data_IF_634130039839
#
_entry.id   IF_634130039839
#
_cell.length_a   1.000
_cell.length_b   1.000
_cell.length_c   1.000
_cell.angle_alpha   90.00
_cell.angle_beta   90.00
_cell.angle_gamma   90.00
#
_symmetry.space_group_name_H-M   'P 1'
#
loop_
_entity.id
_entity.type
_entity.pdbx_description
1 polymer ?
#
# COMPACT_ATOMS: atom_id res chain seq x y z
N UNK A 1 7.16 -64.51 -3.46
CA UNK A 1 5.97 -65.36 -4.73
C UNK A 1 6.05 -64.70 -5.22
N UNK A 2 5.80 -64.61 -6.40
CA UNK A 2 5.70 -65.34 -7.88
C UNK A 2 4.16 -64.97 -8.77
N UNK A 3 3.52 -64.92 -9.16
CA UNK A 3 4.34 -64.62 -10.71
C UNK A 3 2.89 -64.56 -11.27
N UNK A 4 2.64 -63.52 -12.40
CA UNK A 4 3.19 -63.17 -13.63
C UNK A 4 2.36 -62.61 -14.71
N UNK A 5 3.62 -61.87 -15.25
CA UNK A 5 2.58 -61.24 -16.95
C UNK A 5 2.60 -62.36 -18.09
N UNK A 6 2.47 -62.11 -18.83
CA UNK A 6 2.21 -61.72 -20.46
C UNK A 6 0.91 -61.85 -20.76
N UNK A 7 0.91 -61.76 -22.49
CA UNK A 7 1.62 -60.54 -23.25
C UNK A 7 0.67 -60.74 -24.39
N UNK A 8 0.65 -59.35 -25.88
CA UNK A 8 0.37 -59.51 -26.48
C UNK A 8 0.06 -60.15 -27.78
N UNK A 9 -0.07 -59.39 -28.76
CA UNK A 9 -0.85 -59.36 -30.16
C UNK A 9 -2.17 -59.37 -30.87
N UNK A 10 -2.89 -58.44 -31.37
CA UNK A 10 -2.12 -57.32 -32.73
C UNK A 10 -2.37 -58.45 -34.22
N UNK A 11 -3.56 -57.19 -34.88
CA UNK A 11 -3.67 -57.39 -36.74
C UNK A 11 -5.04 -58.15 -36.65
N UNK A 12 -5.40 -57.97 -38.20
CA UNK A 12 -5.72 -56.91 -39.20
C UNK A 12 -6.46 -57.23 -39.78
N UNK A 13 -7.50 -56.35 -40.44
CA UNK A 13 -8.01 -55.92 -41.62
C UNK A 13 -9.30 -57.06 -42.21
N UNK A 14 -10.71 -56.26 -42.18
CA UNK A 14 -12.18 -56.53 -43.22
C UNK A 14 -11.48 -56.71 -44.66
N UNK A 15 -12.76 -57.83 -45.21
CA UNK A 15 -13.95 -57.39 -45.14
C UNK A 15 -15.06 -57.74 -46.26
N UNK A 16 -16.42 -57.33 -46.34
CA UNK A 16 -17.22 -57.40 -47.41
C UNK A 16 -18.34 -58.35 -46.83
N UNK A 17 -19.66 -57.49 -47.05
CA UNK A 17 -20.81 -57.92 -48.19
C UNK A 17 -21.94 -57.49 -47.72
N UNK A 18 -23.24 -56.80 -48.30
CA UNK A 18 -24.01 -55.80 -47.70
C UNK A 18 -25.55 -56.68 -47.98
N UNK A 19 -26.21 -55.54 -47.63
CA UNK A 19 -27.73 -56.08 -47.90
C UNK A 19 -28.69 -54.91 -47.15
N UNK A 20 -29.34 -54.01 -47.68
CA UNK A 20 -30.21 -52.92 -47.21
C UNK A 20 -31.49 -53.98 -46.96
N UNK A 21 -32.23 -53.08 -45.80
CA UNK A 21 -33.51 -53.83 -45.65
C UNK A 21 -33.64 -51.96 -45.01
N UNK A 22 -34.14 -51.58 -45.42
CA UNK A 22 -35.01 -49.82 -44.60
C UNK A 22 -36.57 -50.81 -43.72
N UNK A 23 -36.69 -50.34 -42.65
CA UNK A 23 -38.09 -50.93 -41.90
C UNK A 23 -37.98 -49.65 -41.31
N UNK A 24 -39.53 -48.58 -41.80
CA UNK A 24 -39.47 -47.56 -40.98
C UNK A 24 -40.37 -47.79 -39.81
N UNK A 25 -39.79 -47.77 -38.83
CA UNK A 25 -40.33 -47.67 -37.14
C UNK A 25 -40.86 -46.27 -36.82
N UNK A 26 -41.97 -46.44 -36.70
CA UNK A 26 -42.67 -45.71 -36.26
C UNK A 26 -42.09 -44.81 -34.72
N UNK A 27 -41.17 -43.98 -34.18
CA UNK A 27 -40.96 -44.08 -32.86
C UNK A 27 -41.88 -43.08 -32.09
N UNK A 28 -42.77 -43.66 -31.56
CA UNK A 28 -43.40 -42.87 -29.97
C UNK A 28 -42.11 -42.11 -29.07
N UNK A 29 -42.01 -41.14 -28.83
CA UNK A 29 -41.30 -40.41 -28.01
C UNK A 29 -41.49 -40.43 -26.69
N UNK A 30 -40.71 -41.09 -25.80
CA UNK A 30 -41.66 -41.18 -24.49
C UNK A 30 -41.84 -40.01 -23.99
N UNK A 31 -42.60 -39.73 -23.25
CA UNK A 31 -43.32 -38.98 -21.86
C UNK A 31 -42.40 -37.67 -21.58
N UNK A 32 -41.03 -38.17 -21.37
CA UNK A 32 -40.09 -37.89 -20.72
C UNK A 32 -39.78 -36.45 -21.57
N UNK A 33 -39.28 -36.65 -22.62
CA UNK A 33 -39.30 -35.47 -23.15
C UNK A 33 -40.02 -34.39 -23.47
N UNK A 34 -41.39 -34.49 -23.43
CA UNK A 34 -42.48 -33.37 -23.06
C UNK A 34 -42.10 -32.89 -22.18
N UNK A 35 -42.23 -33.79 -20.60
CA UNK A 35 -42.08 -32.69 -19.65
C UNK A 35 -40.35 -31.93 -19.58
N UNK A 36 -39.67 -32.36 -19.60
CA UNK A 36 -37.95 -31.71 -20.12
C UNK A 36 -38.34 -30.23 -20.76
N UNK A 37 -39.37 -29.93 -22.11
CA UNK A 37 -39.21 -29.31 -22.84
C UNK A 37 -40.31 -28.28 -21.94
N UNK A 38 -41.23 -28.91 -21.03
CA UNK A 38 -42.20 -27.61 -20.43
C UNK A 38 -41.84 -27.15 -19.47
N UNK A 39 -40.59 -28.19 -18.52
CA UNK A 39 -39.74 -27.60 -17.87
C UNK A 39 -38.59 -26.20 -18.13
N UNK A 40 -38.27 -25.97 -19.42
CA UNK A 40 -37.13 -25.52 -19.96
C UNK A 40 -38.31 -24.24 -20.28
N UNK A 41 -39.69 -24.09 -21.08
CA UNK A 41 -40.02 -23.09 -21.05
C UNK A 41 -40.58 -22.57 -19.65
N UNK A 42 -41.08 -22.96 -18.75
CA UNK A 42 -40.80 -22.09 -17.48
C UNK A 42 -40.19 -21.39 -17.00
N UNK A 43 -38.78 -22.09 -17.01
CA UNK A 43 -37.88 -21.60 -16.73
C UNK A 43 -37.57 -19.92 -17.56
N UNK A 44 -37.52 -20.61 -18.89
CA UNK A 44 -37.65 -19.13 -19.82
C UNK A 44 -38.75 -17.71 -19.55
N UNK A 45 -39.70 -18.43 -19.21
CA UNK A 45 -41.11 -17.54 -19.00
C UNK A 45 -40.56 -16.57 -17.67
N UNK A 46 -40.05 -17.59 -16.91
CA UNK A 46 -40.05 -16.90 -15.51
C UNK A 46 -38.47 -15.74 -15.13
N UNK A 47 -37.75 -16.38 -16.43
CA UNK A 47 -36.29 -15.74 -16.26
C UNK A 47 -36.90 -14.01 -17.13
N UNK A 48 -37.54 -14.56 -18.11
CA UNK A 48 -37.64 -12.96 -19.00
C UNK A 48 -38.97 -12.25 -18.17
N UNK A 49 -39.82 -12.74 -17.11
CA UNK A 49 -40.26 -12.04 -16.40
C UNK A 49 -39.77 -11.31 -15.20
N UNK A 50 -38.65 -11.86 -14.39
CA UNK A 50 -37.91 -11.45 -13.62
C UNK A 50 -36.82 -10.36 -14.38
N UNK A 51 -36.34 -10.59 -15.54
CA UNK A 51 -35.96 -9.23 -16.34
C UNK A 51 -36.49 -7.86 -16.31
N UNK A 52 -37.61 -8.39 -16.97
CA UNK A 52 -39.35 -7.12 -17.01
C UNK A 52 -39.16 -6.28 -15.43
N UNK A 53 -39.24 -6.94 -14.64
CA UNK A 53 -39.27 -6.74 -13.15
C UNK A 53 -38.13 -5.63 -12.70
N UNK A 54 -36.80 -6.57 -12.99
CA UNK A 54 -35.56 -5.70 -12.68
C UNK A 54 -35.33 -4.29 -13.58
N UNK A 55 -35.71 -4.09 -14.64
CA UNK A 55 -35.97 -3.14 -15.46
C UNK A 55 -36.46 -2.17 -15.21
N UNK A 56 -38.30 -2.36 -14.87
CA UNK A 56 -39.11 -1.49 -14.03
C UNK A 56 -38.29 -0.87 -13.03
N UNK A 57 -37.63 -2.05 -12.04
CA UNK A 57 -37.15 -1.05 -10.70
C UNK A 57 -35.75 -0.37 -11.08
N UNK A 58 -35.17 -0.98 -12.12
CA UNK A 58 -33.82 0.17 -12.62
C UNK A 58 -34.63 1.43 -13.34
N UNK A 59 -35.57 1.32 -14.07
CA UNK A 59 -36.83 3.27 -14.58
C UNK A 59 -36.60 3.77 -13.47
N UNK A 60 -37.50 3.27 -12.78
CA UNK A 60 -38.23 3.88 -11.01
C UNK A 60 -37.13 4.22 -10.27
N UNK A 61 -35.97 3.84 -9.91
CA UNK A 61 -34.84 3.90 -9.35
C UNK A 61 -34.02 5.71 -10.22
N UNK A 62 -33.75 5.14 -11.27
CA UNK A 62 -33.55 6.27 -12.24
C UNK A 62 -34.44 7.65 -12.67
N UNK A 63 -35.71 7.55 -12.31
CA UNK A 63 -36.83 8.70 -12.42
C UNK A 63 -36.59 9.22 -10.92
N UNK A 64 -36.36 8.45 -10.03
CA UNK A 64 -35.72 9.21 -8.11
C UNK A 64 -34.51 9.86 -7.98
N UNK A 65 -33.32 10.25 -9.32
CA UNK A 65 -32.62 10.62 -9.43
C UNK A 65 -31.93 11.65 -10.32
N UNK A 66 -33.29 12.28 -10.90
CA UNK A 66 -33.76 13.43 -11.54
C UNK A 66 -34.60 14.69 -11.27
N UNK A 67 -34.57 15.48 -10.22
CA UNK A 67 -35.13 16.36 -10.94
C UNK A 67 -34.29 17.63 -11.12
N UNK A 68 -33.88 18.46 -12.27
CA UNK A 68 -33.82 19.95 -12.61
C UNK A 68 -32.19 20.41 -12.85
N UNK A 69 -31.36 20.33 -13.92
CA UNK A 69 -30.20 21.24 -13.35
C UNK A 69 -30.08 22.66 -12.98
N UNK A 70 -29.47 22.81 -11.70
CA UNK A 70 -29.12 24.48 -11.70
C UNK A 70 -27.59 24.34 -11.72
N UNK A 71 -27.33 25.43 -12.19
CA UNK A 71 -25.87 26.24 -12.68
C UNK A 71 -25.37 26.73 -11.35
N UNK A 72 -24.44 25.68 -10.53
CA UNK A 72 -23.95 26.66 -9.35
C UNK A 72 -22.54 27.02 -9.72
N UNK A 73 -22.05 28.19 -9.84
CA UNK A 73 -20.91 28.69 -9.74
C UNK A 73 -21.11 28.67 -8.11
N UNK A 74 -19.39 28.65 -7.74
CA UNK A 74 -19.04 28.22 -6.51
C UNK A 74 -19.15 29.94 -5.53
N UNK A 75 -19.71 29.96 -4.71
CA UNK A 75 -19.50 31.17 -3.89
C UNK A 75 -18.31 30.98 -2.80
N UNK A 76 -16.90 32.11 -2.37
CA UNK A 76 -16.02 32.19 -1.92
C UNK A 76 -16.77 32.29 -0.39
N UNK A 77 -16.02 31.44 0.65
CA UNK A 77 -16.12 31.77 2.09
C UNK A 77 -16.47 33.21 2.50
N UNK A 78 -16.74 33.88 3.43
CA UNK A 78 -16.06 34.69 4.11
C UNK A 78 -15.90 34.67 5.54
N UNK A 79 -14.90 35.52 5.91
CA UNK A 79 -14.12 35.89 6.93
C UNK A 79 -15.17 36.62 7.74
N UNK A 80 -15.51 35.87 9.01
CA UNK A 80 -15.88 36.86 10.35
C UNK A 80 -15.34 36.07 11.32
N UNK A 81 -14.26 36.91 12.32
CA UNK A 81 -14.67 37.46 13.35
C UNK A 81 -15.37 36.96 14.64
N UNK A 82 -14.27 37.00 15.50
CA UNK A 82 -14.47 36.84 17.16
C UNK A 82 -15.63 37.61 17.39
N UNK A 83 -16.89 36.88 18.18
CA UNK A 83 -17.34 37.59 19.55
C UNK A 83 -18.23 36.59 20.46
N UNK A 84 -17.47 36.67 21.46
CA UNK A 84 -17.58 36.45 22.94
C UNK A 84 -18.81 36.54 23.47
N UNK A 85 -19.40 34.78 24.62
CA UNK A 85 -20.47 35.13 25.50
C UNK A 85 -19.86 33.71 26.19
N UNK A 86 -20.68 34.11 27.55
CA UNK A 86 -20.47 33.65 28.68
C UNK A 86 -21.74 32.33 28.96
N UNK A 87 -20.55 31.59 30.16
CA UNK A 87 -21.30 30.78 30.81
C UNK A 87 -22.31 29.99 30.95
N UNK A 88 -22.41 28.68 31.73
CA UNK A 88 -23.06 28.00 32.95
C UNK A 88 -22.01 26.43 33.10
N UNK A 89 -22.09 26.35 34.30
CA UNK A 89 -21.31 25.52 34.91
C UNK A 89 -22.13 24.01 35.24
N UNK A 90 -21.96 23.08 35.40
CA UNK A 90 -22.32 22.02 36.48
C UNK A 90 -21.53 20.63 36.15
N UNK A 91 -20.75 20.19 37.58
CA UNK A 91 -20.36 19.37 38.41
C UNK A 91 -20.23 17.49 37.57
N UNK A 92 -19.41 17.29 37.90
CA UNK A 92 -18.29 16.95 39.19
C UNK A 92 -18.54 15.28 39.32
N UNK A 93 -17.88 14.29 39.27
CA UNK A 93 -17.69 13.35 39.81
C UNK A 93 -15.92 12.77 39.74
N UNK A 94 -15.70 12.81 40.77
CA UNK A 94 -14.49 12.50 41.53
C UNK A 94 -14.54 10.69 41.54
N UNK A 95 -13.30 10.03 41.45
CA UNK A 95 -13.28 8.79 41.90
C UNK A 95 -11.51 8.06 41.53
N UNK A 96 -10.72 8.96 42.47
CA UNK A 96 -9.39 8.21 42.96
C UNK A 96 -9.35 6.26 42.63
N UNK A 97 -8.59 6.25 41.57
CA UNK A 97 -7.77 4.87 41.74
C UNK A 97 -6.56 4.48 41.70
N UNK A 98 -5.00 4.36 42.67
CA UNK A 98 -3.89 4.35 42.07
C UNK A 98 -3.63 2.96 41.82
N UNK A 99 -2.25 2.82 40.47
CA UNK A 99 -1.50 1.74 40.85
C UNK A 99 -0.66 2.42 39.45
N UNK A 100 0.75 1.48 39.39
CA UNK A 100 2.19 2.65 39.02
C UNK A 100 2.98 1.99 37.79
N UNK A 101 3.53 2.67 37.39
CA UNK A 101 4.67 2.89 37.03
C UNK A 101 4.91 2.73 35.15
N UNK A 102 4.70 3.92 34.70
CA UNK A 102 4.96 4.73 33.46
C UNK A 102 6.49 5.17 33.46
N UNK A 103 7.12 6.07 33.23
CA UNK A 103 8.37 6.53 33.43
C UNK A 103 8.12 7.86 32.45
N UNK A 104 7.42 8.57 32.63
CA UNK A 104 6.71 10.17 32.13
C UNK A 104 8.42 11.21 32.46
N UNK A 105 8.80 11.52 31.03
CA UNK A 105 10.52 12.36 31.04
C UNK A 105 9.37 13.88 31.38
N UNK A 106 9.44 14.64 32.35
CA UNK A 106 8.93 16.16 32.57
C UNK A 106 10.22 17.34 31.70
N UNK A 107 9.79 17.89 31.28
CA UNK A 107 10.37 18.45 30.39
C UNK A 107 10.04 20.12 30.92
N UNK A 108 11.03 20.39 31.82
CA UNK A 108 11.23 21.96 32.38
C UNK A 108 11.24 23.07 31.53
N UNK A 109 10.72 24.11 31.44
CA UNK A 109 10.57 25.36 30.62
C UNK A 109 11.97 26.43 31.29
N UNK A 110 12.27 26.98 30.34
CA UNK A 110 12.57 28.34 30.13
C UNK A 110 13.59 28.41 28.84
N UNK A 111 13.83 29.87 29.17
CA UNK A 111 13.24 31.22 28.23
C UNK A 111 13.93 31.04 26.88
N UNK A 112 12.94 31.90 25.82
CA UNK A 112 13.29 32.29 25.04
C UNK A 112 13.65 33.86 24.59
N UNK A 113 14.59 33.78 23.71
CA UNK A 113 15.66 35.12 23.12
C UNK A 113 16.07 34.74 22.11
N UNK A 114 15.92 35.87 21.29
CA UNK A 114 15.48 36.36 19.93
C UNK A 114 16.71 35.99 18.59
N UNK A 115 15.75 35.62 17.02
CA UNK A 115 16.36 35.22 16.16
C UNK A 115 17.28 36.94 15.24
N UNK A 116 18.13 36.66 14.50
CA UNK A 116 19.08 37.55 13.84
C UNK A 116 18.38 37.57 12.26
N UNK A 117 18.42 38.54 11.82
CA UNK A 117 17.58 38.08 10.25
C UNK A 117 18.86 37.99 9.07
N UNK A 118 18.22 37.90 8.18
CA UNK A 118 19.54 38.07 6.71
C UNK A 118 20.39 38.99 6.35
N UNK A 119 21.28 38.71 6.11
CA UNK A 119 22.26 39.47 5.28
C UNK A 119 23.28 38.45 4.11
N UNK A 120 23.40 38.60 3.27
CA UNK A 120 24.01 37.80 1.87
C UNK A 120 25.18 38.09 1.41
N UNK A 121 26.41 38.08 0.36
CA UNK A 121 27.00 36.73 0.68
C UNK A 121 28.66 37.47 0.74
N UNK A 122 29.78 36.25 1.02
CA UNK A 122 31.09 36.33 0.59
C UNK A 122 31.50 35.27 -0.40
N UNK A 123 32.46 36.29 -1.28
CA UNK A 123 33.18 35.39 -2.46
C UNK A 123 34.21 34.16 -2.00
N UNK A 124 34.34 33.50 -3.08
CA UNK A 124 34.83 32.70 -3.35
C UNK A 124 35.89 33.05 -3.70
N UNK A 125 37.18 32.89 -3.10
CA UNK A 125 38.94 33.13 -3.48
C UNK A 125 39.67 31.69 -3.33
N UNK A 126 39.79 31.11 -5.17
CA UNK A 126 40.71 30.14 -5.35
C UNK A 126 41.99 30.85 -4.80
N UNK A 127 42.55 29.98 -4.23
CA UNK A 127 44.16 29.70 -4.50
C UNK A 127 45.08 28.51 -4.77
N UNK A 128 45.40 28.27 -5.64
CA UNK A 128 46.38 26.88 -6.23
C UNK A 128 47.57 26.96 -5.97
N UNK A 129 47.61 25.66 -5.23
CA UNK A 129 49.58 25.39 -5.51
C UNK A 129 49.55 24.24 -5.89
N UNK A 130 50.83 24.34 -6.39
CA UNK A 130 51.23 23.05 -7.61
C UNK A 130 52.30 22.55 -6.77
N UNK A 131 52.04 20.99 -6.90
CA UNK A 131 52.91 19.87 -6.15
C UNK A 131 54.53 20.23 -6.94
N UNK A 132 55.19 19.60 -5.98
CA UNK A 132 56.48 18.88 -6.80
C UNK A 132 56.68 18.31 -5.44
N UNK A 133 57.22 16.88 -6.06
CA UNK A 133 58.10 15.64 -5.16
C UNK A 133 58.49 15.64 -4.48
N UNK A 134 59.43 15.11 -4.00
CA UNK A 134 59.54 13.89 -3.53
C UNK A 134 59.71 13.18 -1.96
N UNK A 135 59.05 12.00 -1.51
CA UNK A 135 59.39 10.94 -0.85
C UNK A 135 59.96 11.71 0.62
N UNK A 136 59.16 11.06 2.06
CA UNK A 136 59.95 9.94 2.86
C UNK A 136 58.37 9.41 3.64
N UNK A 137 58.28 8.26 4.34
CA UNK A 137 57.43 7.12 4.13
C UNK A 137 57.16 7.41 5.31
N UNK A 138 55.87 7.46 6.08
CA UNK A 138 55.22 7.10 6.88
C UNK A 138 53.75 7.12 7.60
N UNK A 139 53.38 5.65 7.66
CA UNK A 139 52.07 4.93 7.24
C UNK A 139 51.61 5.67 8.84
N UNK A 140 50.78 6.67 8.69
CA UNK A 140 50.10 6.85 9.93
C UNK A 140 48.56 5.73 9.98
N UNK A 141 48.38 4.72 11.02
CA UNK A 141 47.51 4.01 11.14
C UNK A 141 46.37 4.64 11.66
N UNK A 142 45.23 4.95 11.12
CA UNK A 142 43.79 5.72 12.12
C UNK A 142 43.85 5.30 12.95
N UNK A 143 43.51 5.42 13.89
CA UNK A 143 43.28 4.98 15.51
C UNK A 143 42.02 4.69 15.49
N UNK A 144 41.61 3.03 15.97
CA UNK A 144 40.81 2.31 16.05
C UNK A 144 40.00 3.04 17.42
N UNK A 145 38.59 3.38 16.70
CA UNK A 145 37.47 4.11 18.04
C UNK A 145 37.40 3.35 19.50
N UNK A 146 37.76 4.14 20.62
CA UNK A 146 37.66 3.56 21.58
C UNK A 146 36.45 3.26 22.14
N UNK A 147 35.98 1.77 23.27
CA UNK A 147 34.75 2.05 23.92
C UNK A 147 33.93 2.63 23.94
N UNK A 148 34.66 3.99 24.84
CA UNK A 148 33.24 5.16 25.12
C UNK A 148 33.59 6.23 23.53
N UNK A 149 33.65 6.10 22.94
CA UNK A 149 33.82 6.58 21.52
C UNK A 149 32.23 5.86 20.66
N UNK A 150 32.36 4.53 21.30
CA UNK A 150 31.32 4.23 20.62
C UNK A 150 29.78 3.93 20.99
N UNK A 151 29.69 4.27 22.23
CA UNK A 151 28.21 4.70 23.11
C UNK A 151 27.97 5.73 22.75
N UNK A 152 28.80 6.80 22.82
CA UNK A 152 28.70 8.67 22.30
C UNK A 152 28.23 8.59 21.04
N UNK A 153 28.15 7.52 20.25
CA UNK A 153 28.04 7.77 18.75
C UNK A 153 26.45 6.79 18.24
N UNK A 154 26.49 5.73 19.20
CA UNK A 154 24.87 4.90 19.16
C UNK A 154 24.06 5.72 20.19
N UNK A 155 24.36 6.86 21.23
CA UNK A 155 23.27 7.39 21.81
C UNK A 155 23.11 8.54 21.20
N UNK A 156 24.08 9.19 20.17
CA UNK A 156 23.76 10.43 18.92
C UNK A 156 22.73 10.07 18.32
N UNK A 157 23.06 9.05 17.73
CA UNK A 157 22.23 8.15 16.72
C UNK A 157 20.67 7.75 16.67
N UNK A 158 20.54 7.27 18.52
CA UNK A 158 19.11 7.35 19.17
C UNK A 158 18.27 8.30 19.20
N UNK A 159 19.10 9.59 20.01
CA UNK A 159 19.00 10.85 20.13
C UNK A 159 18.40 11.73 18.70
N UNK A 160 19.03 11.30 17.43
CA UNK A 160 18.73 12.01 16.04
C UNK A 160 17.23 11.29 15.72
N UNK A 161 17.39 10.01 15.98
CA UNK A 161 15.97 9.09 14.98
C UNK A 161 15.06 9.66 15.74
N UNK A 162 15.14 9.64 17.19
CA UNK A 162 13.84 10.20 18.21
C UNK A 162 13.00 11.66 17.97
N UNK A 163 14.67 12.86 17.59
CA UNK A 163 13.71 13.91 17.41
C UNK A 163 13.88 13.49 15.95
N UNK A 164 13.78 12.74 15.03
CA UNK A 164 13.10 13.06 13.52
C UNK A 164 11.62 12.34 13.46
N UNK A 165 11.60 11.11 14.48
CA UNK A 165 10.12 11.08 14.75
C UNK A 165 9.12 11.94 15.19
N UNK A 166 10.16 12.72 16.27
CA UNK A 166 8.67 13.70 16.83
C UNK A 166 8.47 14.34 15.93
N UNK A 167 9.48 15.17 15.18
CA UNK A 167 9.15 16.16 13.79
C UNK A 167 8.49 14.93 13.17
N UNK A 168 8.19 14.08 12.54
CA UNK A 168 7.67 13.83 11.43
C UNK A 168 6.20 13.53 12.20
N UNK A 169 5.93 12.82 13.21
CA UNK A 169 4.78 12.87 14.20
C UNK A 169 3.74 14.46 14.39
N UNK A 170 4.85 15.00 14.58
CA UNK A 170 4.11 16.69 14.77
C UNK A 170 3.72 16.93 13.73
N UNK A 171 4.68 17.36 12.42
CA UNK A 171 4.19 17.36 11.02
C UNK A 171 2.70 16.55 10.54
N UNK A 172 2.73 15.50 11.01
CA UNK A 172 1.41 14.57 10.78
C UNK A 172 -0.06 15.27 11.29
N UNK A 173 -0.20 15.45 12.69
CA UNK A 173 -0.67 16.38 13.21
C UNK A 173 -1.25 17.29 13.05
N UNK A 174 -0.29 18.27 12.68
CA UNK A 174 -0.65 19.65 12.21
C UNK A 174 -0.82 19.82 10.77
N UNK A 175 -0.93 18.47 9.44
CA UNK A 175 -1.68 18.74 8.27
C UNK A 175 -2.95 17.92 8.49
N UNK A 176 -3.03 17.05 9.66
CA UNK A 176 -4.67 16.13 10.24
C UNK A 176 -5.55 17.59 10.59
N UNK A 177 -4.79 18.02 11.25
CA UNK A 177 -5.35 18.86 12.23
C UNK A 177 -6.25 20.23 10.86
N UNK A 178 -5.08 20.47 10.17
CA UNK A 178 -5.49 21.35 8.68
C UNK A 178 -6.70 20.48 7.32
N UNK A 179 -6.39 19.24 7.30
CA UNK A 179 -6.96 18.81 6.25
C UNK A 179 -8.51 18.09 6.38
N UNK A 180 -7.83 16.99 8.20
CA UNK A 180 -9.60 16.42 8.20
C UNK A 180 -9.47 16.71 9.74
N UNK A 181 -9.78 17.87 10.22
CA UNK A 181 -10.61 18.10 11.49
C UNK A 181 -11.36 17.13 12.13
N UNK A 182 -11.32 17.16 13.36
CA UNK A 182 -12.16 15.57 13.90
C UNK A 182 -12.08 14.12 13.37
N UNK A 183 -10.82 13.80 12.65
CA UNK A 183 -10.44 12.68 12.38
C UNK A 183 -10.39 11.64 13.37
N UNK A 184 -9.82 12.15 14.56
CA UNK A 184 -9.82 11.00 15.66
C UNK A 184 -11.00 11.26 16.48
N UNK A 185 -12.33 11.86 16.31
CA UNK A 185 -13.59 11.92 16.73
C UNK A 185 -13.89 10.37 16.00
N UNK A 186 -14.24 9.98 14.83
CA UNK A 186 -14.71 9.00 14.42
C UNK A 186 -14.62 7.66 14.87
N UNK A 187 -15.90 6.93 14.60
CA UNK A 187 -15.48 5.52 15.16
C UNK A 187 -14.61 5.25 14.13
N UNK A 188 -13.17 4.22 14.61
CA UNK A 188 -12.96 3.31 13.43
C UNK A 188 -13.61 2.18 12.95
N UNK A 189 -13.96 2.30 11.58
CA UNK A 189 -14.57 1.37 10.72
C UNK A 189 -13.61 0.07 10.53
N UNK A 190 -13.65 -1.16 10.28
CA UNK A 190 -13.25 -2.03 9.89
C UNK A 190 -12.36 -1.82 8.57
N UNK A 191 -12.88 -1.31 7.45
CA UNK A 191 -12.48 -0.91 6.93
C UNK A 191 -10.91 0.04 6.37
N UNK A 192 -11.04 0.39 7.50
CA UNK A 192 -9.75 1.27 8.03
C UNK A 192 -8.75 0.93 8.60
N UNK A 193 -8.90 -0.42 9.41
CA UNK A 193 -7.97 -1.12 9.71
C UNK A 193 -7.65 -2.53 9.11
N UNK A 194 -8.25 -2.84 8.15
CA UNK A 194 -8.21 -4.20 7.71
C UNK A 194 -6.73 -4.65 6.98
N UNK A 195 -6.08 -2.86 6.70
CA UNK A 195 -4.72 -3.02 6.77
C UNK A 195 -3.62 -3.29 7.79
N UNK A 196 -4.23 -3.40 8.90
CA UNK A 196 -3.74 -3.19 9.70
C UNK A 196 -3.18 -4.56 10.55
N UNK A 197 -1.63 -5.28 10.95
CA UNK A 197 -1.30 -6.19 11.29
C UNK A 197 -1.30 -5.88 12.71
N UNK A 198 -1.45 -6.67 13.43
CA UNK A 198 -1.82 -7.17 14.94
C UNK A 198 -0.56 -8.08 15.40
N UNK A 199 0.74 -7.75 16.19
CA UNK A 199 1.21 -8.34 16.69
C UNK A 199 1.70 -8.17 18.39
N UNK A 200 0.61 -9.22 19.05
CA UNK A 200 0.24 -8.83 20.50
C UNK A 200 1.51 -8.98 21.52
N UNK A 201 3.09 -10.06 21.53
CA UNK A 201 3.42 -10.40 21.83
C UNK A 201 4.73 -9.00 22.18
N UNK A 202 4.91 -8.18 21.03
CA UNK A 202 6.05 -7.07 21.22
C UNK A 202 4.54 -5.51 21.04
N UNK A 203 3.41 -5.81 21.07
CA UNK A 203 2.92 -5.17 20.93
C UNK A 203 2.86 -4.10 19.96
N UNK A 204 2.61 -4.39 19.05
CA UNK A 204 2.63 -3.69 17.59
C UNK A 204 1.28 -3.74 16.90
N UNK A 205 0.82 -2.83 15.98
CA UNK A 205 0.06 -2.94 15.09
C UNK A 205 1.22 -1.93 13.83
N UNK A 206 1.19 -3.11 12.94
CA UNK A 206 1.66 -2.36 11.04
C UNK A 206 0.71 -2.22 10.20
N UNK A 207 0.52 -0.80 10.10
CA UNK A 207 0.13 -0.98 8.47
C UNK A 207 0.23 -1.38 6.89
N UNK A 208 0.35 -2.03 6.70
CA UNK A 208 0.62 -2.25 5.36
C UNK A 208 0.41 -1.74 4.24
N UNK A 209 1.72 -0.63 3.83
CA UNK A 209 1.33 -0.43 2.45
C UNK A 209 2.52 -1.41 1.60
N UNK A 210 2.09 -1.61 0.53
CA UNK A 210 2.66 -2.20 -0.44
C UNK A 210 3.44 -1.06 -1.46
N UNK A 211 5.03 -2.09 -1.64
CA UNK A 211 6.09 -1.19 -2.38
C UNK A 211 6.78 -0.40 -1.26
N UNK A 212 6.76 -0.61 0.14
CA UNK A 212 7.02 -0.18 1.34
C UNK A 212 8.03 -1.01 1.89
N UNK A 213 8.20 -1.89 1.27
CA UNK A 213 8.91 -3.22 2.21
C UNK A 213 8.04 -3.92 3.22
N UNK A 214 6.77 -3.94 2.72
CA UNK A 214 6.02 -4.92 3.45
C UNK A 214 6.13 -6.37 3.55
N UNK A 215 6.63 -7.25 2.66
CA UNK A 215 6.73 -8.81 2.70
C UNK A 215 8.29 -8.65 3.91
N UNK A 216 8.99 -7.68 3.91
CA UNK A 216 10.13 -8.20 4.73
C UNK A 216 9.34 -7.91 6.00
N UNK A 217 8.44 -7.13 6.50
CA UNK A 217 7.79 -6.34 7.84
C UNK A 217 7.44 -7.42 8.28
N UNK A 218 6.14 -8.36 7.41
CA UNK A 218 5.48 -9.32 7.76
C UNK A 218 6.64 -10.07 8.11
N UNK A 219 7.77 -11.04 7.70
CA UNK A 219 8.56 -11.60 7.83
C UNK A 219 9.12 -11.14 9.62
N UNK A 220 9.29 -10.03 9.75
CA UNK A 220 10.00 -9.56 10.97
C UNK A 220 8.37 -9.85 11.94
N UNK A 221 7.70 -9.41 11.62
CA UNK A 221 6.43 -9.81 12.52
C UNK A 221 5.88 -11.19 12.93
N UNK A 222 6.39 -12.57 11.85
CA UNK A 222 6.16 -13.78 12.25
C UNK A 222 7.22 -13.66 12.93
N UNK A 223 8.42 -13.43 12.97
CA UNK A 223 10.00 -13.94 14.04
C UNK A 223 9.28 -13.34 15.43
N UNK A 224 8.52 -11.89 15.77
CA UNK A 224 8.02 -11.44 16.88
C UNK A 224 7.15 -12.19 17.76
N UNK A 225 6.25 -12.46 16.73
CA UNK A 225 5.17 -13.32 17.37
C UNK A 225 5.92 -15.15 17.34
N UNK A 226 6.74 -15.16 17.44
CA UNK A 226 7.43 -16.73 17.40
C UNK A 226 6.62 -17.75 16.74
N UNK A 227 5.91 -17.71 15.22
CA UNK A 227 5.37 -18.49 14.13
C UNK A 227 6.30 -18.34 13.43
N UNK A 228 8.27 -18.12 13.12
CA UNK A 228 8.80 -18.51 12.20
C UNK A 228 10.70 -18.24 13.36
N UNK A 229 11.32 -18.74 13.14
CA UNK A 229 12.75 -18.45 13.49
C UNK A 229 13.81 -18.09 12.99
N UNK A 230 13.37 -17.61 11.64
CA UNK A 230 14.23 -16.32 10.85
C UNK A 230 13.60 -15.84 9.76
N UNK A 231 14.06 -14.82 9.48
CA UNK A 231 12.96 -13.67 8.28
C UNK A 231 13.54 -14.36 7.00
N UNK A 232 14.85 -15.15 6.90
CA UNK A 232 15.41 -16.10 5.67
C UNK A 232 14.73 -17.05 5.08
N UNK A 233 14.29 -17.92 6.19
CA UNK A 233 13.72 -19.13 6.36
C UNK A 233 11.92 -18.80 5.27
N UNK A 234 11.72 -18.05 5.46
CA UNK A 234 10.21 -17.16 5.24
C UNK A 234 10.25 -17.20 3.37
N UNK A 235 9.70 -17.86 2.33
CA UNK A 235 9.64 -17.56 1.29
C UNK A 235 8.76 -16.14 1.05
N UNK A 236 8.60 -15.64 -0.23
CA UNK A 236 7.69 -14.31 -0.78
C UNK A 236 6.00 -14.66 -0.33
N UNK A 237 5.73 -15.97 -0.90
CA UNK A 237 4.39 -16.76 -0.61
C UNK A 237 3.86 -16.95 0.55
N UNK A 238 4.67 -17.52 1.13
CA UNK A 238 4.52 -17.62 2.79
C UNK A 238 4.20 -16.55 3.28
N UNK A 239 5.29 -15.57 3.30
CA UNK A 239 4.83 -13.74 3.99
C UNK A 239 3.64 -13.56 3.36
N UNK A 240 3.21 -13.43 2.36
CA UNK A 240 1.72 -12.71 1.90
C UNK A 240 0.72 -13.87 2.16
N UNK A 241 0.64 -15.15 1.93
CA UNK A 241 -0.62 -15.99 1.92
C UNK A 241 -0.48 -16.72 3.08
N UNK A 242 0.53 -17.64 3.65
CA UNK A 242 0.93 -18.49 4.70
C UNK A 242 1.05 -17.58 5.97
N UNK A 243 1.53 -16.12 6.30
CA UNK A 243 1.79 -15.64 7.77
C UNK A 243 0.85 -15.80 8.40
N UNK A 244 -0.41 -16.26 8.51
CA UNK A 244 -1.01 -16.70 9.83
C UNK A 244 -1.09 -15.20 10.87
N UNK A 245 -0.64 -13.97 10.54
CA UNK A 245 -0.67 -12.55 10.80
C UNK A 245 -2.02 -12.68 11.22
N UNK A 246 -2.71 -12.24 12.27
CA UNK A 246 -3.82 -11.50 12.52
C UNK A 246 -3.95 -9.72 12.07
N UNK A 247 -5.30 -9.65 11.82
CA UNK A 247 -5.84 -8.19 11.45
C UNK A 247 -6.48 -8.02 12.27
N UNK A 248 -6.27 -6.25 12.63
CA UNK A 248 -7.38 -5.85 13.10
C UNK A 248 -8.08 -5.47 13.30
N UNK A 249 -9.10 -5.25 11.27
CA UNK A 249 -10.57 -5.90 11.09
C UNK A 249 -10.84 -7.32 12.11
N UNK A 250 -9.91 -8.30 12.45
CA UNK A 250 -10.62 -9.57 12.47
C UNK A 250 -11.08 -9.18 14.11
N UNK A 251 -10.91 -8.51 15.07
CA UNK A 251 -11.21 -8.43 16.32
C UNK A 251 -12.79 -7.33 16.44
N UNK A 252 -13.02 -7.91 17.84
CA UNK A 252 -14.46 -6.96 18.17
C UNK A 252 -14.17 -5.34 18.04
N UNK A 253 -15.30 -4.78 17.85
CA UNK A 253 -15.16 -2.91 18.79
C UNK A 253 -13.82 -2.95 19.62
N UNK A 254 -14.25 -3.71 20.93
CA UNK A 254 -13.45 -3.71 22.11
C UNK A 254 -11.72 -3.74 21.88
N UNK A 255 -11.74 -4.94 21.25
CA UNK A 255 -10.97 -5.29 20.86
C UNK A 255 -9.84 -4.67 19.80
N UNK A 256 -10.51 -4.04 18.78
CA UNK A 256 -10.54 -2.80 17.89
C UNK A 256 -9.19 -1.27 18.98
N UNK A 257 -10.18 -1.27 19.70
CA UNK A 257 -10.09 0.19 20.68
C UNK A 257 -8.65 -0.25 21.17
N UNK A 258 -8.97 -1.18 22.27
CA UNK A 258 -7.87 -1.37 23.30
C UNK A 258 -6.45 -1.64 22.60
N UNK A 259 -6.37 -2.30 21.50
CA UNK A 259 -4.77 -2.30 20.52
C UNK A 259 -4.65 -1.19 20.17
N UNK A 260 -5.72 -0.45 19.78
CA UNK A 260 -4.98 1.00 19.01
C UNK A 260 -5.13 1.79 20.42
N UNK A 261 -5.18 1.64 21.48
CA UNK A 261 -4.78 2.43 22.86
C UNK A 261 -3.33 2.17 23.43
N UNK A 262 -3.30 0.51 23.28
CA UNK A 262 -2.30 0.11 23.87
C UNK A 262 -0.87 -0.37 23.02
N UNK A 263 -1.12 -0.27 22.20
CA UNK A 263 0.17 -0.95 20.93
C UNK A 263 0.81 0.14 20.46
N UNK A 264 2.04 0.22 19.92
CA UNK A 264 2.67 1.03 19.27
C UNK A 264 2.58 0.61 17.98
N UNK A 265 2.21 1.84 16.84
CA UNK A 265 1.02 1.81 15.82
C UNK A 265 2.70 2.16 14.73
N UNK A 266 3.09 1.29 13.63
CA UNK A 266 3.73 1.30 12.87
C UNK A 266 3.47 1.60 11.55
N UNK A 267 4.32 2.62 11.03
CA UNK A 267 3.59 3.29 9.17
C UNK A 267 5.15 2.93 8.89
N UNK A 268 5.67 2.48 7.84
CA UNK A 268 6.45 2.69 6.75
C UNK A 268 6.16 2.92 5.58
N UNK A 269 6.53 4.41 5.31
CA UNK A 269 6.09 4.74 4.09
C UNK A 269 7.41 5.03 3.02
N UNK A 270 7.18 5.79 1.47
CA UNK A 270 8.02 5.18 0.51
C UNK A 270 7.70 7.06 -0.17
N UNK A 271 8.85 7.66 -0.78
CA UNK A 271 8.61 8.25 -1.93
C UNK A 271 7.02 8.24 -3.17
N UNK A 272 6.13 8.82 -3.19
CA UNK A 272 5.42 8.64 -3.64
C UNK A 272 5.57 8.09 -5.06
N UNK A 273 6.18 8.25 -5.59
CA UNK A 273 6.34 8.52 -7.41
C UNK A 273 7.44 7.13 -7.36
N UNK A 274 8.21 6.82 -6.66
CA UNK A 274 9.20 5.19 -6.44
C UNK A 274 8.20 4.08 -6.03
N UNK A 275 6.96 4.93 -5.78
CA UNK A 275 6.30 3.75 -4.73
C UNK A 275 5.34 3.23 -5.92
N UNK A 276 4.87 4.71 -6.90
CA UNK A 276 3.63 4.08 -8.14
C UNK A 276 4.84 3.35 -9.25
N UNK A 277 6.12 3.68 -9.40
CA UNK A 277 6.80 2.98 -10.38
C UNK A 277 7.27 2.01 -9.92
N UNK A 278 7.03 1.37 -8.43
CA UNK A 278 7.56 0.33 -7.91
C UNK A 278 6.37 -1.15 -8.08
N UNK A 279 5.18 -0.48 -8.12
CA UNK A 279 4.08 -1.08 -8.46
C UNK A 279 3.60 -1.45 -10.20
N UNK A 280 4.38 0.15 -11.10
CA UNK A 280 3.79 -0.76 -12.12
C UNK A 280 4.64 -1.73 -12.65
N UNK A 281 6.42 -1.50 -12.46
CA UNK A 281 7.10 -2.61 -12.65
C UNK A 281 7.07 -4.48 -11.64
N UNK A 282 6.82 -4.35 -10.96
CA UNK A 282 6.23 -5.00 -10.45
C UNK A 282 4.69 -6.13 -11.07
N UNK A 283 3.72 -5.33 -11.55
CA UNK A 283 2.49 -5.62 -12.27
C UNK A 283 2.53 -5.85 -13.43
N UNK A 284 3.13 -5.19 -14.50
CA UNK A 284 3.40 -5.20 -15.65
C UNK A 284 4.51 -5.58 -16.42
N UNK A 285 5.87 -5.03 -16.16
CA UNK A 285 6.65 -5.63 -16.61
C UNK A 285 7.18 -7.44 -17.05
N UNK A 286 6.73 -7.80 -15.61
CA UNK A 286 6.91 -9.41 -16.38
C UNK A 286 5.74 -9.96 -16.60
N UNK A 287 5.24 -11.27 -17.06
CA UNK A 287 4.10 -12.11 -17.09
C UNK A 287 3.19 -12.36 -15.44
N UNK A 288 2.10 -11.95 -15.69
CA UNK A 288 1.22 -11.81 -14.09
C UNK A 288 -0.36 -12.40 -14.67
N UNK A 289 -0.33 -13.51 -14.17
CA UNK A 289 -1.67 -14.36 -14.46
C UNK A 289 -2.78 -13.29 -13.70
N UNK A 290 -2.57 -12.71 -13.22
CA UNK A 290 -3.86 -11.94 -12.61
C UNK A 290 -3.76 -10.64 -12.65
N UNK A 291 -2.83 -9.88 -12.82
CA UNK A 291 -2.85 -8.47 -12.88
C UNK A 291 -2.81 -7.95 -14.39
N UNK A 292 -2.17 -8.73 -15.57
CA UNK A 292 -2.54 -8.93 -17.01
C UNK A 292 -3.88 -8.68 -17.30
N UNK A 293 -4.41 -10.15 -17.21
CA UNK A 293 -6.20 -10.22 -17.39
C UNK A 293 -6.91 -8.98 -16.77
N UNK A 294 -6.82 -9.00 -15.71
CA UNK A 294 -7.91 -8.03 -14.55
C UNK A 294 -7.63 -6.60 -15.24
N UNK A 295 -6.53 -5.91 -15.09
CA UNK A 295 -6.00 -4.71 -15.15
C UNK A 295 -5.70 -4.33 -16.50
N UNK A 296 -4.72 -5.17 -17.13
CA UNK A 296 -3.93 -5.19 -18.42
C UNK A 296 -4.78 -4.96 -19.39
N UNK A 297 -5.99 -6.07 -19.56
CA UNK A 297 -6.67 -5.83 -20.92
C UNK A 297 -7.76 -4.62 -20.57
N UNK A 298 -7.97 -4.15 -19.24
CA UNK A 298 -9.38 -3.10 -19.38
C UNK A 298 -8.11 -1.74 -19.77
N UNK A 299 -7.40 -1.74 -19.44
CA UNK A 299 -5.92 -0.35 -19.80
C UNK A 299 -6.01 -0.16 -20.70
N UNK A 300 -5.04 -1.98 -21.77
CA UNK A 300 -5.17 -1.44 -22.98
C UNK A 300 -6.27 -0.86 -24.38
N UNK A 301 -7.39 -2.13 -23.90
CA UNK A 301 -8.98 -1.61 -24.13
C UNK A 301 -9.09 -0.27 -24.66
N UNK A 302 -9.33 0.66 -23.18
CA UNK A 302 -9.20 1.81 -23.12
C UNK A 302 -8.72 2.99 -23.43
N UNK A 303 -7.43 2.80 -23.29
CA UNK A 303 -6.22 3.64 -23.72
C UNK A 303 -5.41 3.67 -24.61
N UNK A 304 -5.46 2.64 -25.90
CA UNK A 304 -4.76 2.65 -26.70
C UNK A 304 -5.43 2.24 -27.96
N UNK A 305 -5.32 3.12 -28.51
CA UNK A 305 -6.18 3.24 -30.00
C UNK A 305 -6.12 2.01 -30.99
N UNK A 306 -4.53 2.03 -31.30
CA UNK A 306 -4.46 0.39 -32.35
C UNK A 306 -3.95 -0.88 -31.47
N UNK A 307 -5.12 -0.72 -30.38
CA UNK A 307 -4.28 -2.30 -29.63
C UNK A 307 -4.20 -3.59 -30.36
N UNK A 308 -3.33 -4.26 -30.25
CA UNK A 308 -2.74 -5.74 -31.14
C UNK A 308 -3.97 -6.49 -30.29
N UNK A 309 -4.20 -7.77 -31.35
CA UNK A 309 -5.29 -8.79 -30.95
C UNK A 309 -4.86 -9.35 -29.58
N UNK A 310 -3.30 -9.41 -29.36
CA UNK A 310 -2.62 -10.43 -28.74
C UNK A 310 -2.91 -9.57 -27.08
N UNK A 311 -2.34 -8.19 -27.22
CA UNK A 311 -2.51 -7.03 -26.56
C UNK A 311 -3.94 -7.13 -25.72
N UNK A 312 -4.75 -7.38 -26.59
CA UNK A 312 -5.79 -7.15 -26.13
C UNK A 312 -6.60 -8.11 -25.42
N UNK A 313 -6.21 -9.42 -25.81
CA UNK A 313 -6.34 -10.81 -25.38
C UNK A 313 -6.00 -11.33 -23.93
N UNK A 314 -4.41 -10.81 -23.98
CA UNK A 314 -3.35 -11.22 -22.87
C UNK A 314 -3.52 -10.34 -22.02
N UNK A 315 -3.53 -8.90 -22.14
CA UNK A 315 -3.39 -7.55 -21.30
C UNK A 315 -1.75 -7.79 -20.83
N UNK A 316 -0.72 -8.22 -21.95
CA UNK A 316 0.35 -8.23 -21.38
C UNK A 316 0.96 -6.93 -22.18
N UNK A 317 2.32 -6.05 -21.89
CA UNK A 317 2.47 -4.80 -22.43
C UNK A 317 2.15 -3.41 -22.25
N UNK A 318 0.97 -3.66 -21.18
CA UNK A 318 0.36 -2.12 -20.51
C UNK A 318 2.19 -1.02 -20.46
N UNK A 319 1.94 0.23 -21.65
CA UNK A 319 2.56 1.36 -20.68
C UNK A 319 2.57 1.76 -19.57
N UNK A 320 3.71 2.28 -19.77
CA UNK A 320 3.54 3.83 -17.49
C UNK A 320 3.03 4.35 -18.28
N UNK A 321 2.83 5.17 -19.34
CA UNK A 321 1.86 6.38 -19.66
C UNK A 321 0.43 5.44 -19.57
N UNK A 322 -0.17 4.75 -20.26
CA UNK A 322 -1.75 4.01 -19.97
C UNK A 322 -2.20 3.56 -18.98
N UNK A 323 -0.86 3.46 -18.01
CA UNK A 323 -1.54 3.17 -16.36
C UNK A 323 -1.29 4.54 -16.26
N UNK A 324 -0.52 5.36 -16.01
CA UNK A 324 -0.74 6.42 -15.44
C UNK A 324 -2.09 7.12 -15.75
N UNK A 325 -2.27 7.36 -17.08
CA UNK A 325 -4.35 7.58 -17.55
C UNK A 325 -5.43 7.00 -16.52
N UNK A 326 -5.21 5.37 -17.06
CA UNK A 326 -5.88 4.97 -15.93
C UNK A 326 -5.86 5.15 -14.51
N UNK A 327 -5.01 5.17 -13.88
CA UNK A 327 -4.73 5.99 -12.42
C UNK A 327 -5.61 7.24 -12.00
N UNK A 328 -5.41 8.43 -13.40
CA UNK A 328 -6.17 9.55 -13.44
C UNK A 328 -7.84 9.91 -13.94
N UNK A 329 -8.05 8.66 -14.40
CA UNK A 329 -9.48 8.36 -14.79
C UNK A 329 -10.32 8.31 -13.36
N UNK A 330 -11.06 9.28 -13.54
CA UNK A 330 -12.33 9.32 -12.31
C UNK A 330 -13.28 7.68 -12.70
N UNK A 331 -13.38 7.74 -13.97
CA UNK A 331 -13.84 6.61 -14.69
C UNK A 331 -13.31 5.30 -14.90
N UNK A 332 -11.87 5.00 -14.30
CA UNK A 332 -11.31 4.08 -14.69
C UNK A 332 -12.06 2.21 -14.68
N UNK A 333 -11.80 1.54 -15.52
CA UNK A 333 -12.59 0.42 -15.79
C UNK A 333 -12.75 -0.77 -14.50
N UNK A 334 -11.79 -0.70 -13.59
CA UNK A 334 -11.63 -2.10 -12.71
C UNK A 334 -11.76 -0.94 -11.03
N UNK A 335 -11.12 -0.47 -10.82
CA UNK A 335 -10.91 0.54 -9.39
C UNK A 335 -9.59 0.67 -9.13
N UNK A 336 -9.41 0.76 -7.87
CA UNK A 336 -8.44 1.41 -6.95
C UNK A 336 -7.46 0.21 -6.83
N UNK A 337 -6.54 -0.27 -6.58
CA UNK A 337 -5.54 -1.36 -6.39
C UNK A 337 -4.61 -0.38 -5.19
N UNK A 338 -4.58 -1.76 -4.19
CA UNK A 338 -4.16 -1.02 -2.96
C UNK A 338 -2.39 -0.96 -3.51
N UNK A 339 -1.80 -1.38 -4.53
CA UNK A 339 -0.26 -1.00 -4.97
C UNK A 339 0.14 0.19 -5.16
N UNK A 340 -1.25 1.05 -5.68
CA UNK A 340 -0.96 2.76 -6.25
C UNK A 340 -2.03 3.67 -5.58
N UNK A 341 -2.81 2.87 -4.51
CA UNK A 341 -3.69 3.75 -3.54
C UNK A 341 -3.15 4.91 -2.67
N UNK A 342 -3.13 5.95 -2.50
CA UNK A 342 -2.28 6.74 -1.75
C UNK A 342 -2.21 6.78 -0.17
N UNK A 343 -1.22 6.63 0.45
CA UNK A 343 -1.05 5.94 1.78
C UNK A 343 -1.71 6.91 3.05
N UNK A 344 -1.95 8.06 2.91
CA UNK A 344 -3.37 8.56 3.11
C UNK A 344 -4.22 8.14 3.64
N UNK A 345 -5.26 7.57 2.17
CA UNK A 345 -6.14 7.14 2.38
C UNK A 345 -6.00 5.58 2.83
N UNK A 346 -4.68 4.65 2.38
CA UNK A 346 -4.51 3.05 2.60
C UNK A 346 -4.56 2.82 3.86
N UNK A 347 -3.95 3.84 4.37
CA UNK A 347 -3.78 3.44 6.00
C UNK A 347 -4.35 4.56 6.95
N UNK A 348 -4.90 5.92 6.52
CA UNK A 348 -6.00 6.57 7.76
C UNK A 348 -5.11 6.88 8.65
N UNK A 349 -3.73 7.43 8.81
CA UNK A 349 -2.79 8.23 9.32
C UNK A 349 -3.66 9.28 10.08
N UNK A 350 -4.43 9.56 9.55
CA UNK A 350 -5.08 10.50 10.42
C UNK A 350 -5.71 10.23 11.73
N UNK A 351 -6.75 9.28 11.59
CA UNK A 351 -7.25 8.35 12.58
C UNK A 351 -6.40 7.44 13.71
N UNK A 352 -5.76 7.19 12.85
CA UNK A 352 -4.71 5.70 13.55
C UNK A 352 -3.75 6.68 14.36
N UNK A 353 -3.37 7.94 14.46
CA UNK A 353 -2.17 8.16 14.77
C UNK A 353 -0.57 7.64 15.01
N UNK A 354 0.17 7.08 13.94
CA UNK A 354 1.10 6.40 14.08
C UNK A 354 1.90 6.78 15.11
N UNK A 355 2.87 6.00 15.73
CA UNK A 355 4.10 6.50 16.71
C UNK A 355 5.26 6.50 16.19
N UNK A 356 5.88 5.53 15.03
CA UNK A 356 6.50 5.48 14.36
C UNK A 356 6.42 5.37 12.94
N UNK A 357 6.85 6.57 12.75
CA UNK A 357 6.53 6.41 10.69
C UNK A 357 7.89 7.15 9.97
N UNK A 358 8.47 5.77 9.72
CA UNK A 358 9.85 4.90 9.12
C UNK A 358 9.34 5.21 7.59
N UNK A 359 10.75 5.85 6.77
CA UNK A 359 11.09 5.92 5.42
C UNK A 359 11.61 4.84 4.89
N UNK A 360 11.24 4.24 3.69
CA UNK A 360 11.95 3.17 2.89
C UNK A 360 13.31 3.08 2.18
N UNK A 361 13.26 4.84 1.97
CA UNK A 361 14.73 5.24 1.59
C UNK A 361 15.75 4.88 2.62
N UNK A 362 15.24 5.14 4.00
CA UNK A 362 16.19 4.50 5.39
C UNK A 362 15.50 3.16 5.93
N UNK A 363 15.23 2.63 5.44
CA UNK A 363 14.55 1.70 6.08
C UNK A 363 14.93 0.43 7.02
N UNK A 364 16.41 -0.40 6.60
CA UNK A 364 17.05 -1.01 7.05
C UNK A 364 17.16 -0.43 8.53
N UNK A 365 17.89 1.30 8.22
CA UNK A 365 18.25 1.77 9.76
C UNK A 365 17.12 2.17 10.89
N UNK A 366 16.26 2.51 10.46
CA UNK A 366 15.14 2.87 10.89
C UNK A 366 14.09 1.86 11.46
N UNK A 367 14.37 0.77 10.72
CA UNK A 367 13.51 -0.45 11.29
C UNK A 367 13.94 -1.15 12.05
N UNK A 368 15.39 -0.83 12.31
CA UNK A 368 16.67 -1.58 13.38
C UNK A 368 16.28 -1.21 14.72
N UNK A 369 16.54 0.45 14.49
CA UNK A 369 16.23 1.06 15.23
C UNK A 369 14.99 1.17 16.12
N UNK A 370 13.68 0.73 15.70
CA UNK A 370 12.45 -0.02 16.48
C UNK A 370 12.68 -1.21 16.42
N UNK A 371 13.06 -2.11 15.99
CA UNK A 371 13.42 -3.29 16.42
C UNK A 371 14.12 -3.44 18.00
N UNK A 372 15.13 -2.19 18.10
CA UNK A 372 15.94 -2.22 19.39
C UNK A 372 15.47 -1.63 20.68
N UNK A 373 14.55 -0.41 20.40
CA UNK A 373 13.72 0.25 21.02
C UNK A 373 12.36 -0.96 21.59
N UNK A 374 12.07 -1.64 21.40
CA UNK A 374 11.06 -3.04 21.47
C UNK A 374 11.53 -3.58 21.98
N UNK A 375 12.85 -3.47 22.26
CA UNK A 375 13.53 -5.27 22.94
C UNK A 375 13.19 -6.83 22.07
N UNK A 376 13.30 -6.12 20.52
CA UNK A 376 13.32 -7.57 20.44
C UNK A 376 14.88 -7.99 20.01
N UNK A 377 14.83 -9.27 20.33
CA UNK A 377 15.81 -10.22 20.16
C UNK A 377 17.04 -9.64 19.58
N UNK A 378 18.30 -9.44 19.89
CA UNK A 378 19.29 -8.80 19.45
C UNK A 378 19.82 -9.75 17.95
N UNK A 379 19.40 -11.04 17.90
CA UNK A 379 19.47 -11.41 16.46
C UNK A 379 18.94 -11.00 15.55
N UNK A 380 17.71 -10.54 15.75
CA UNK A 380 16.45 -10.12 14.72
C UNK A 380 16.91 -8.90 13.78
N UNK A 381 17.39 -8.62 12.87
CA UNK A 381 17.08 -7.63 11.97
C UNK A 381 16.44 -7.66 11.12
N UNK A 382 16.22 -6.17 10.21
CA UNK A 382 15.35 -6.05 9.46
C UNK A 382 15.99 -6.59 7.69
N UNK A 383 15.15 -7.65 7.48
CA UNK A 383 15.78 -8.17 6.30
C UNK A 383 16.33 -7.60 5.10
N UNK A 384 17.26 -7.77 4.52
CA UNK A 384 17.93 -6.81 3.25
C UNK A 384 17.71 -7.80 1.75
N UNK A 385 17.14 -8.75 1.57
CA UNK A 385 17.19 -9.44 0.67
C UNK A 385 15.75 -9.12 -0.26
N UNK A 386 16.00 -9.27 -1.79
CA UNK A 386 14.49 -8.84 -2.43
C UNK A 386 14.48 -10.50 -3.26
N UNK A 387 13.31 -11.15 -2.80
CA UNK A 387 12.83 -12.53 -3.42
C UNK A 387 11.94 -12.38 -4.66
N UNK A 388 11.33 -11.06 -4.67
CA UNK A 388 10.35 -10.90 -6.00
C UNK A 388 11.05 -10.62 -7.29
N UNK A 389 11.70 -10.82 -8.20
CA UNK A 389 11.71 -10.72 -9.35
C UNK A 389 13.94 -10.51 -8.72
N UNK A 390 14.24 -11.17 -8.34
CA UNK A 390 15.23 -11.22 -7.12
C UNK A 390 16.46 -10.17 -8.56
N UNK A 391 16.70 -10.80 -9.79
CA UNK A 391 17.61 -10.51 -10.87
C UNK A 391 16.84 -8.63 -11.18
N UNK A 392 16.16 -8.03 -11.11
CA UNK A 392 15.70 -6.89 -11.41
C UNK A 392 16.24 -5.91 -10.50
N UNK A 393 16.91 -4.85 -10.47
CA UNK A 393 17.59 -3.49 -10.07
C UNK A 393 16.20 -3.35 -8.83
N UNK A 394 16.75 -3.00 -7.81
CA UNK A 394 15.19 -2.36 -6.71
C UNK A 394 14.83 -0.81 -7.50
N UNK A 395 13.81 -0.55 -7.35
CA UNK A 395 13.36 0.88 -8.11
C UNK A 395 14.11 1.92 -6.90
N UNK A 396 14.22 2.72 -7.47
CA UNK A 396 15.16 4.26 -7.01
C UNK A 396 14.96 5.24 -7.50
N UNK A 397 15.06 6.28 -7.32
CA UNK A 397 14.92 7.59 -7.55
C UNK A 397 14.83 8.25 -8.94
N UNK A 398 16.28 7.53 -9.58
CA UNK A 398 16.77 7.49 -10.96
C UNK A 398 15.84 6.93 -11.98
N UNK A 399 15.66 5.65 -11.94
CA UNK A 399 14.85 5.04 -12.47
C UNK A 399 12.86 5.01 -12.25
N UNK A 400 12.83 5.81 -10.87
CA UNK A 400 11.22 6.72 -11.34
C UNK A 400 11.10 8.07 -11.86
N UNK A 401 12.34 8.53 -12.16
CA UNK A 401 12.36 9.48 -13.11
C UNK A 401 12.68 9.14 -14.56
N UNK A 402 12.98 8.23 -15.05
CA UNK A 402 12.94 7.69 -16.22
C UNK A 402 11.66 7.40 -16.90
N UNK A 403 10.49 6.84 -15.84
CA UNK A 403 9.61 6.48 -16.42
C UNK A 403 8.44 7.77 -16.24
N UNK A 404 8.97 8.54 -15.08
CA UNK A 404 8.06 10.17 -15.76
C UNK A 404 8.55 10.94 -16.38
N UNK A 405 9.48 10.79 -17.58
CA UNK A 405 10.46 11.44 -18.28
C UNK A 405 9.17 10.57 -19.42
N UNK A 406 8.80 10.00 -19.38
CA UNK A 406 7.83 9.49 -20.83
C UNK A 406 6.40 10.11 -20.44
N UNK A 407 5.92 11.02 -19.61
CA UNK A 407 5.07 11.80 -19.46
C UNK A 407 4.74 13.25 -19.91
N UNK A 408 4.06 14.00 -20.18
CA UNK A 408 4.32 15.35 -20.23
C UNK A 408 3.66 16.07 -18.76
N UNK A 409 4.39 17.09 -19.14
CA UNK A 409 4.32 18.26 -17.95
C UNK A 409 2.76 18.12 -16.97
N UNK A 410 1.71 18.21 -18.01
CA UNK A 410 0.13 18.01 -17.11
C UNK A 410 0.01 16.73 -16.64
N UNK A 411 0.49 15.97 -17.48
CA UNK A 411 0.41 14.46 -16.64
C UNK A 411 1.04 14.50 -15.34
N UNK A 412 2.48 14.60 -15.53
CA UNK A 412 3.04 14.53 -14.09
C UNK A 412 2.53 15.49 -13.28
N UNK A 413 2.25 16.68 -13.25
CA UNK A 413 1.24 17.47 -12.26
C UNK A 413 0.18 16.51 -11.80
N UNK A 414 -0.94 16.20 -12.87
CA UNK A 414 -2.03 15.17 -12.08
C UNK A 414 -1.35 14.15 -11.54
N UNK A 415 -0.47 13.62 -11.72
CA UNK A 415 0.06 12.16 -11.09
C UNK A 415 0.78 13.02 -9.81
N UNK A 416 1.45 14.10 -9.47
CA UNK A 416 1.42 14.55 -8.25
C UNK A 416 0.27 15.11 -7.31
N UNK A 417 -0.58 15.98 -7.82
CA UNK A 417 -1.66 15.83 -7.34
C UNK A 417 -2.52 15.19 -6.62
N UNK A 418 -2.42 13.79 -7.39
CA UNK A 418 -3.18 12.55 -7.25
C UNK A 418 -2.36 11.99 -5.81
N UNK A 419 -0.94 12.04 -5.67
CA UNK A 419 -0.38 12.05 -4.08
C UNK A 419 0.12 12.93 -3.58
N UNK A 420 -0.40 14.21 -3.62
CA UNK A 420 -0.55 15.55 -2.84
C UNK A 420 -0.43 15.10 -1.68
N UNK A 421 -1.31 14.80 -1.34
CA UNK A 421 -1.18 14.38 0.70
C UNK A 421 -0.39 13.47 1.28
N UNK A 422 0.11 12.49 0.29
CA UNK A 422 1.02 11.56 0.77
C UNK A 422 2.24 13.01 0.91
N UNK A 423 2.26 13.65 -0.05
CA UNK A 423 4.25 14.19 -0.20
C UNK A 423 3.81 15.24 0.76
N UNK A 424 2.91 15.50 1.36
CA UNK A 424 2.45 16.52 2.34
C UNK A 424 2.84 16.08 3.80
N UNK A 425 1.84 14.83 4.17
CA UNK A 425 1.69 14.25 5.67
C UNK A 425 3.36 13.50 5.58
N UNK A 426 4.44 13.27 4.74
CA UNK A 426 5.74 12.54 4.93
C UNK A 426 6.87 12.95 4.79
N UNK A 427 6.12 14.82 4.55
CA UNK A 427 7.67 15.73 4.06
C UNK A 427 8.40 15.08 2.92
N UNK A 428 7.99 14.76 1.91
CA UNK A 428 8.73 14.70 0.94
C UNK A 428 8.79 15.79 -0.05
N UNK A 429 10.03 15.62 -0.36
CA UNK A 429 10.02 16.96 -1.75
C UNK A 429 9.32 16.73 -2.65
N UNK A 430 9.02 18.11 -3.39
CA UNK A 430 8.93 17.71 -4.79
C UNK A 430 9.76 17.15 -5.70
N UNK A 431 9.59 15.80 -6.59
CA UNK A 431 9.94 15.23 -7.15
C UNK A 431 10.82 15.74 -8.11
N UNK A 432 9.88 16.66 -8.97
CA UNK A 432 10.70 17.57 -10.35
C UNK A 432 10.05 19.35 -10.60
N UNK A 433 11.15 20.03 -10.98
CA UNK A 433 10.99 21.53 -10.86
C UNK A 433 9.34 22.27 -11.74
N UNK A 434 9.04 21.48 -12.27
CA UNK A 434 7.74 21.67 -13.21
C UNK A 434 6.79 21.29 -12.75
N UNK A 435 6.07 20.94 -11.36
CA UNK A 435 5.10 20.68 -10.70
C UNK A 435 4.82 22.14 -9.73
N UNK A 436 3.67 22.52 -10.56
CA UNK A 436 2.60 23.33 -9.31
C UNK A 436 1.17 23.68 -9.56
#
# INVERSE_FOLDING_TARGET
>A
MLSGECSSTSRLLDPLCGRRRLVVSAMTLPCTFYCSLWFLLLLGAGSLLLLVHLQDLSDTLQQQQNPGAVLVVAPGWPVQKEQSSDSAALVGFDLGGVFPGALRFEMSSAPILPSPGPGQPLAFQRSAHKASSTSENQQAKSPRPTPCDVHSVEDRQLQGMAQTQASRRRLLREVCAKYQPGATERPVSRRQVSRVYVEDRSSLLYCEVPKAGCSNWKRVLMVLGGSANSTRSIAHDDAHYANQLRRLDGYDQEGVAERLCSHTKLLFVREPFERLVSAFRDKFESPNSYYHPVFGRPIISRYRANASRYALRTGAGVTFREFVQYLLDVRRPVGMDIHWEPVSQLCSPCLLRYDFIGRFESLKEEANFLLRSIGAPSNLTFPDFKDRNPKAERTSSTIAQRYFQQLNSTERQRAYDFYYMDYLMFNYPKPYKDLY
#
